data_IF_709741782253
#
_entry.id   IF_709741782253
#
_cell.length_a   1.000
_cell.length_b   1.000
_cell.length_c   1.000
_cell.angle_alpha   90.00
_cell.angle_beta   90.00
_cell.angle_gamma   90.00
#
_symmetry.space_group_name_H-M   'P 1'
#
loop_
_entity.id
_entity.type
_entity.pdbx_description
1 polymer ?
#
# COMPACT_ATOMS: atom_id res chain seq x y z
N UNK A 1 -15.02 23.78 8.05
CA UNK A 1 -15.12 23.33 6.93
C UNK A 1 -15.80 22.45 6.91
N UNK A 2 -17.29 22.38 6.09
CA UNK A 2 -18.06 20.65 5.89
C UNK A 2 -17.32 20.31 4.29
N UNK A 3 -17.64 19.06 4.31
CA UNK A 3 -17.44 18.28 3.37
C UNK A 3 -17.89 16.65 3.55
N UNK A 4 -17.75 16.16 2.49
CA UNK A 4 -18.51 14.35 2.57
C UNK A 4 -17.35 13.60 2.56
N UNK A 5 -17.08 12.50 3.06
CA UNK A 5 -16.15 11.80 3.65
C UNK A 5 -17.00 9.93 3.96
N UNK A 6 -16.39 8.77 3.96
CA UNK A 6 -16.77 7.86 4.23
C UNK A 6 -16.08 7.20 5.66
N UNK A 7 -16.98 6.68 6.77
CA UNK A 7 -16.93 6.41 7.80
C UNK A 7 -17.31 5.49 8.11
N UNK A 8 -16.23 4.57 9.03
CA UNK A 8 -16.03 3.11 9.56
C UNK A 8 -17.24 3.55 10.97
N UNK A 9 -18.38 3.54 10.94
CA UNK A 9 -18.90 3.44 12.12
C UNK A 9 -19.21 2.04 12.55
N UNK A 10 -18.98 0.62 12.41
CA UNK A 10 -19.13 -0.65 12.78
C UNK A 10 -17.97 -1.61 12.24
N UNK A 11 -17.17 -2.72 12.47
CA UNK A 11 -16.70 -3.72 11.75
C UNK A 11 -17.60 -4.37 11.15
N UNK A 12 -16.68 -4.87 9.77
CA UNK A 12 -17.54 -5.31 8.81
C UNK A 12 -18.69 -5.12 8.09
N UNK A 13 -19.10 -4.07 8.48
CA UNK A 13 -20.66 -2.98 7.78
C UNK A 13 -19.93 -2.13 6.58
N UNK A 14 -20.74 -2.10 5.65
CA UNK A 14 -20.49 -0.78 4.42
C UNK A 14 -20.45 0.61 5.38
N UNK A 15 -19.14 1.29 4.83
CA UNK A 15 -18.74 2.86 4.97
C UNK A 15 -19.91 3.59 5.33
N UNK A 16 -20.58 4.60 6.09
CA UNK A 16 -21.21 5.67 6.25
C UNK A 16 -20.91 6.96 5.48
N UNK A 17 -21.16 7.08 4.42
CA UNK A 17 -21.02 8.74 3.38
C UNK A 17 -21.93 9.65 4.04
N UNK A 18 -21.21 10.88 4.90
CA UNK A 18 -22.31 11.72 5.48
C UNK A 18 -21.23 12.44 5.31
N UNK A 19 -21.83 14.40 5.34
CA UNK A 19 -21.03 15.65 5.74
C UNK A 19 -20.75 15.75 6.94
N UNK A 20 -19.28 15.69 6.85
CA UNK A 20 -18.60 16.32 7.72
C UNK A 20 -18.01 17.84 8.14
N UNK A 21 -18.10 18.01 9.90
CA UNK A 21 -16.99 19.27 9.99
C UNK A 21 -15.96 18.78 10.59
N UNK A 22 -14.73 19.92 9.75
CA UNK A 22 -13.27 19.73 10.38
C UNK A 22 -13.75 20.88 11.55
N UNK A 23 -12.21 20.44 12.62
CA UNK A 23 -11.79 21.11 13.27
C UNK A 23 -10.76 22.23 13.03
N UNK A 24 -10.87 23.27 14.12
CA UNK A 24 -9.64 23.60 13.56
C UNK A 24 -8.43 23.80 13.15
N UNK A 25 -7.29 23.72 12.43
CA UNK A 25 -6.16 23.64 12.53
C UNK A 25 -5.16 23.70 14.07
N UNK A 26 -4.80 22.85 14.44
CA UNK A 26 -3.40 23.10 15.39
C UNK A 26 -1.98 22.90 15.01
N UNK A 27 -1.18 22.85 15.95
CA UNK A 27 0.48 22.90 15.50
C UNK A 27 0.46 21.85 15.15
N UNK A 28 0.97 21.79 13.34
CA UNK A 28 2.05 20.67 12.79
C UNK A 28 0.64 20.11 12.19
N UNK A 29 -0.49 21.08 11.88
CA UNK A 29 -1.67 20.09 10.92
C UNK A 29 -1.66 20.73 10.17
N UNK A 30 -1.64 20.09 8.79
CA UNK A 30 -2.04 20.45 7.33
C UNK A 30 -3.19 20.45 7.18
N UNK A 31 -4.36 21.47 6.79
CA UNK A 31 -5.40 21.03 5.88
C UNK A 31 -4.96 20.37 4.53
N UNK A 32 -5.92 19.18 3.46
CA UNK A 32 -5.57 19.29 2.21
C UNK A 32 -6.99 19.24 1.75
N UNK A 33 -6.81 19.38 0.01
CA UNK A 33 -7.93 19.10 -0.84
C UNK A 33 -7.90 17.60 -1.10
N UNK A 34 -8.40 16.73 -0.97
CA UNK A 34 -7.73 14.98 -1.68
C UNK A 34 -8.28 14.92 -3.47
N UNK A 35 -7.58 14.88 -4.34
CA UNK A 35 -7.94 14.98 -5.32
C UNK A 35 -8.26 13.26 -5.69
N UNK A 36 -7.05 12.07 -5.47
CA UNK A 36 -7.62 10.86 -5.44
C UNK A 36 -6.82 10.35 -4.12
N UNK A 37 -7.82 9.26 -3.75
CA UNK A 37 -6.97 8.31 -2.66
C UNK A 37 -7.03 6.44 -3.42
N UNK A 38 -5.69 5.95 -3.09
CA UNK A 38 -5.85 4.52 -3.38
C UNK A 38 -6.40 3.73 -2.54
N UNK A 39 -6.70 2.83 -2.64
CA UNK A 39 -7.83 1.81 -1.36
C UNK A 39 -6.68 0.83 -1.71
N UNK A 40 -6.44 0.06 -0.38
CA UNK A 40 -5.13 -1.12 0.32
C UNK A 40 -5.97 -1.91 0.70
N UNK A 41 -4.84 -3.34 0.06
CA UNK A 41 -5.55 -4.41 1.61
C UNK A 41 -5.64 -4.25 3.36
N UNK A 42 -4.84 -3.17 3.37
CA UNK A 42 -4.77 -2.79 4.94
C UNK A 42 -5.96 -1.84 5.30
N UNK A 43 -6.70 -1.44 4.90
CA UNK A 43 -8.12 -0.82 4.76
C UNK A 43 -9.27 -1.95 4.78
N UNK A 44 -8.95 -2.67 3.93
CA UNK A 44 -9.63 -4.27 3.70
C UNK A 44 -9.65 -5.09 5.65
N UNK A 45 -8.59 -4.85 5.75
CA UNK A 45 -8.21 -5.33 7.15
C UNK A 45 -8.46 -5.23 8.27
N UNK A 46 -8.92 -3.20 8.17
CA UNK A 46 -9.27 -2.60 9.05
C UNK A 46 -10.61 -2.43 9.41
N UNK A 47 -11.39 -2.79 8.19
CA UNK A 47 -13.01 -2.72 8.44
C UNK A 47 -12.68 -4.27 8.54
N UNK A 48 -12.80 -4.99 8.46
CA UNK A 48 -12.76 -6.52 8.70
C UNK A 48 -12.57 -6.76 9.88
N UNK A 49 -12.19 -5.79 10.68
CA UNK A 49 -11.48 -6.19 11.97
C UNK A 49 -10.50 -6.85 12.51
N UNK A 50 -9.58 -7.09 11.66
CA UNK A 50 -8.52 -7.66 11.56
C UNK A 50 -7.63 -7.68 12.55
N UNK A 51 -7.30 -6.90 13.03
CA UNK A 51 -6.14 -6.41 14.19
C UNK A 51 -7.30 -6.51 15.68
N UNK A 52 -8.61 -7.39 15.90
CA UNK A 52 -9.04 -7.99 16.95
C UNK A 52 -10.52 -6.14 17.06
N UNK A 53 -10.92 -6.38 18.52
CA UNK A 53 -12.24 -4.66 18.00
C UNK A 53 -11.50 -3.78 18.36
N UNK A 54 -12.16 -2.34 17.35
CA UNK A 54 -11.58 -1.60 17.22
C UNK A 54 -11.99 -0.25 18.82
N UNK A 55 -11.36 0.05 19.51
CA UNK A 55 -11.98 1.08 20.25
C UNK A 55 -12.16 2.53 20.38
N UNK A 56 -11.37 2.83 18.23
CA UNK A 56 -11.25 3.98 17.83
C UNK A 56 -12.94 4.27 17.02
N UNK A 57 -13.99 3.34 16.61
CA UNK A 57 -15.20 3.65 15.57
C UNK A 57 -16.23 4.45 16.19
N UNK A 58 -16.76 5.68 16.10
CA UNK A 58 -16.43 5.74 15.05
C UNK A 58 -15.25 6.42 14.18
N UNK A 59 -14.60 6.10 12.23
CA UNK A 59 -13.58 6.98 12.36
C UNK A 59 -13.40 7.17 10.64
N UNK A 60 -12.28 7.64 10.31
CA UNK A 60 -11.77 7.87 8.96
C UNK A 60 -10.80 6.74 9.05
N UNK A 61 -10.78 6.18 7.30
CA UNK A 61 -10.13 5.53 6.67
C UNK A 61 -8.93 6.39 5.51
N UNK A 62 -8.28 5.52 5.35
CA UNK A 62 -7.77 5.58 3.67
C UNK A 62 -6.29 6.00 4.30
N UNK A 63 -5.42 5.99 3.55
CA UNK A 63 -3.70 6.44 3.95
C UNK A 63 -2.95 7.00 2.70
N UNK A 64 -3.22 6.61 1.91
CA UNK A 64 -2.41 7.13 0.20
C UNK A 64 -3.10 7.79 -0.64
N UNK A 65 -3.02 9.14 -1.20
CA UNK A 65 -3.56 9.98 -1.78
C UNK A 65 -2.80 11.04 -2.55
N UNK A 66 -3.03 11.93 -3.78
CA UNK A 66 -2.97 13.37 -4.02
C UNK A 66 -3.54 14.10 -3.63
N UNK A 67 -3.20 15.03 -3.29
CA UNK A 67 -3.64 16.30 -2.83
C UNK A 67 -3.19 17.74 -2.59
N UNK A 68 -3.85 18.79 -2.74
CA UNK A 68 -3.87 20.08 -2.72
C UNK A 68 -3.97 20.69 -1.22
N UNK A 69 -2.42 21.59 -0.84
CA UNK A 69 -2.41 22.17 0.43
C UNK A 69 -3.41 23.26 0.66
N UNK A 70 -4.25 23.40 1.20
CA UNK A 70 -5.19 24.07 1.55
C UNK A 70 -4.54 25.11 2.64
N UNK A 71 -4.67 24.76 4.06
CA UNK A 71 -3.65 25.33 4.71
C UNK A 71 -3.21 25.11 5.63
N UNK A 72 -2.19 25.79 6.00
CA UNK A 72 -1.23 24.84 7.46
C UNK A 72 -1.54 25.53 8.69
N UNK A 73 -1.31 24.67 9.52
CA UNK A 73 -1.28 25.23 11.00
C UNK A 73 0.01 26.16 11.66
N UNK A 74 -0.21 26.51 12.62
CA UNK A 74 1.36 27.35 13.52
C UNK A 74 2.63 25.81 13.22
N UNK A 75 3.97 26.05 13.29
CA UNK A 75 4.89 25.38 13.27
C UNK A 75 5.21 24.58 11.51
N UNK A 76 4.43 24.46 10.91
CA UNK A 76 4.32 23.66 9.46
C UNK A 76 5.34 24.44 8.72
N UNK A 77 6.19 23.71 8.01
CA UNK A 77 7.04 24.29 7.25
C UNK A 77 7.71 23.79 5.87
N UNK A 78 7.43 22.39 6.09
CA UNK A 78 7.62 21.71 5.15
C UNK A 78 7.07 21.97 3.38
N UNK A 79 5.98 22.68 3.53
CA UNK A 79 4.74 22.64 2.71
C UNK A 79 3.66 23.99 2.93
N UNK A 80 3.11 24.54 2.12
CA UNK A 80 2.64 25.62 1.83
C UNK A 80 1.20 25.58 0.86
N UNK A 81 0.57 26.50 0.95
CA UNK A 81 -1.21 26.52 0.34
C UNK A 81 -0.76 27.00 -1.11
N UNK A 82 -1.52 26.03 -1.81
CA UNK A 82 -1.35 25.80 -3.19
C UNK A 82 0.01 24.97 -3.63
N UNK A 83 0.55 23.70 -2.69
CA UNK A 83 1.36 22.62 -2.96
C UNK A 83 0.58 21.91 -3.66
N UNK A 84 0.82 20.83 -4.37
CA UNK A 84 0.80 19.38 -4.75
C UNK A 84 1.76 18.15 -3.65
N UNK A 85 1.11 17.60 -3.35
CA UNK A 85 1.35 16.96 -2.39
C UNK A 85 0.91 15.18 -2.40
N UNK A 86 1.81 14.31 -2.22
CA UNK A 86 1.47 12.97 -1.68
C UNK A 86 1.06 12.74 -0.33
N UNK A 87 0.37 12.07 -0.03
CA UNK A 87 -0.20 11.75 1.40
C UNK A 87 0.36 10.61 1.60
N UNK A 88 1.05 10.38 2.69
CA UNK A 88 1.51 8.83 3.30
C UNK A 88 1.63 8.72 4.60
N UNK A 89 0.86 7.12 4.89
CA UNK A 89 0.95 6.54 6.17
C UNK A 89 2.10 6.51 6.61
N UNK A 90 3.27 6.34 6.11
CA UNK A 90 4.75 6.71 6.81
C UNK A 90 5.34 8.04 7.40
N UNK A 91 5.65 7.54 8.45
CA UNK A 91 6.24 8.95 8.98
C UNK A 91 7.82 9.52 8.07
N UNK A 92 7.11 10.41 7.19
CA UNK A 92 7.91 11.36 7.20
C UNK A 92 9.18 12.87 7.05
N UNK A 93 9.55 13.82 6.56
CA UNK A 93 9.47 15.20 7.23
C UNK A 93 8.69 15.92 7.82
N UNK A 94 9.05 16.26 8.86
CA UNK A 94 8.44 17.51 9.84
C UNK A 94 7.13 17.55 10.82
N UNK A 95 6.66 18.01 11.34
CA UNK A 95 5.93 17.82 13.17
C UNK A 95 4.90 16.74 13.11
N UNK A 96 5.03 15.83 14.19
CA UNK A 96 3.89 14.94 14.44
C UNK A 96 2.70 15.61 15.44
N UNK A 97 2.13 16.07 14.47
CA UNK A 97 0.88 16.49 15.05
C UNK A 97 -0.42 15.62 15.48
N UNK A 98 -0.99 16.17 16.63
CA UNK A 98 -2.45 15.52 17.08
C UNK A 98 -3.48 14.53 16.08
N UNK A 99 -3.79 13.63 16.64
CA UNK A 99 -4.34 13.35 14.91
C UNK A 99 -6.14 14.22 15.41
N UNK A 100 -6.66 14.75 14.33
CA UNK A 100 -8.08 15.15 14.13
C UNK A 100 -9.09 14.97 14.68
N UNK A 101 -10.38 15.06 15.25
CA UNK A 101 -11.48 14.50 15.50
C UNK A 101 -12.04 15.69 14.78
N UNK A 102 -13.38 15.14 13.65
CA UNK A 102 -14.40 15.51 13.43
C UNK A 102 -15.62 15.26 14.18
N UNK A 103 -16.82 15.71 13.70
CA UNK A 103 -17.89 16.22 13.85
C UNK A 103 -18.98 15.91 12.71
N UNK A 104 -20.37 15.23 13.03
CA UNK A 104 -21.37 15.39 11.73
C UNK A 104 -22.68 15.33 12.68
N UNK A 105 -23.91 15.25 11.81
CA UNK A 105 -24.81 15.61 12.49
C UNK A 105 -25.71 14.14 13.09
N UNK A 106 -24.67 13.12 12.53
CA UNK A 106 -25.31 11.65 13.49
C UNK A 106 -24.08 11.35 14.23
N UNK A 107 -22.63 12.01 14.40
CA UNK A 107 -21.66 11.53 15.36
C UNK A 107 -20.99 12.99 15.68
N UNK A 108 -20.86 12.99 16.75
CA UNK A 108 -21.17 14.39 17.52
C UNK A 108 -19.39 14.36 18.31
N UNK A 109 -18.82 12.89 17.26
CA UNK A 109 -17.19 12.69 17.87
C UNK A 109 -16.74 11.72 16.42
N UNK A 110 -15.83 11.96 15.46
CA UNK A 110 -15.70 10.93 14.13
C UNK A 110 -13.65 10.83 14.71
N UNK A 111 -13.36 9.85 15.11
CA UNK A 111 -11.57 9.94 15.27
C UNK A 111 -11.24 9.98 13.80
N UNK A 112 -9.95 10.28 13.77
CA UNK A 112 -9.08 10.54 12.70
C UNK A 112 -7.96 9.87 12.86
N UNK A 113 -6.96 9.28 11.93
CA UNK A 113 -5.49 8.82 12.47
C UNK A 113 -4.59 10.18 11.52
N UNK A 114 -3.25 10.30 12.07
CA UNK A 114 -2.55 11.35 11.33
C UNK A 114 -2.96 11.50 9.75
N UNK A 115 -2.90 10.71 9.08
CA UNK A 115 -3.41 10.54 7.73
C UNK A 115 -4.72 10.00 7.20
N UNK A 116 -5.84 10.52 6.68
CA UNK A 116 -7.14 9.96 6.33
C UNK A 116 -7.47 10.29 5.28
N UNK A 117 -8.01 9.58 3.74
CA UNK A 117 -8.09 9.96 2.49
C UNK A 117 -9.24 9.99 2.09
N UNK A 118 -10.01 8.93 2.36
CA UNK A 118 -11.71 8.58 2.24
C UNK A 118 -12.57 10.06 2.46
N UNK A 119 -11.87 10.78 1.97
CA UNK A 119 -12.76 12.28 1.92
C UNK A 119 -12.49 13.27 1.11
N UNK A 120 -13.52 14.35 1.03
CA UNK A 120 -13.25 15.38 -0.46
C UNK A 120 -12.09 16.24 0.62
N UNK A 121 -11.95 16.55 1.67
CA UNK A 121 -10.45 17.34 1.87
C UNK A 121 -10.62 16.16 3.46
N UNK A 122 -9.24 16.78 3.99
CA UNK A 122 -8.34 15.95 5.18
C UNK A 122 -7.56 17.14 6.12
N UNK A 123 -7.92 16.89 7.72
CA UNK A 123 -6.56 17.33 8.49
C UNK A 123 -5.39 16.60 8.67
N UNK A 124 -4.34 16.90 8.44
CA UNK A 124 -3.26 15.73 8.37
C UNK A 124 -2.18 16.32 9.11
N UNK A 125 -1.10 15.00 9.39
CA UNK A 125 0.17 15.42 9.90
C UNK A 125 1.03 15.64 9.17
N UNK A 126 1.85 16.75 9.20
CA UNK A 126 2.69 17.45 8.38
C UNK A 126 3.58 16.18 8.30
N UNK A 127 4.42 15.66 8.95
CA UNK A 127 5.06 14.45 8.31
C UNK A 127 4.16 13.08 7.67
N UNK A 128 2.88 13.51 7.11
CA UNK A 128 2.49 12.40 5.98
C UNK A 128 1.78 13.34 5.15
N UNK A 129 3.06 14.17 4.87
CA UNK A 129 3.04 14.68 3.23
C UNK A 129 4.06 15.36 2.76
N UNK A 130 4.61 14.78 1.89
CA UNK A 130 5.74 15.11 0.35
C UNK A 130 5.35 15.89 -0.51
N UNK A 131 5.52 17.00 -0.86
CA UNK A 131 5.41 17.91 -2.11
C UNK A 131 6.00 17.30 -3.06
N UNK A 132 5.33 17.52 -4.18
CA UNK A 132 5.88 16.95 -5.45
C UNK A 132 4.98 17.91 -6.31
N UNK A 133 5.78 17.77 -7.52
CA UNK A 133 5.39 18.77 -8.81
C UNK A 133 3.65 19.10 -9.09
N UNK A 134 3.69 20.15 -9.52
CA UNK A 134 2.31 21.13 -9.51
C UNK A 134 1.79 20.13 -10.95
N UNK A 135 1.96 19.66 -11.38
CA UNK A 135 1.48 19.20 -12.87
C UNK A 135 1.88 17.39 -12.80
N UNK A 136 1.93 17.16 -11.61
CA UNK A 136 2.37 15.48 -11.21
C UNK A 136 0.90 14.52 -11.42
N UNK A 137 1.10 13.93 -12.13
CA UNK A 137 -0.46 13.20 -12.42
C UNK A 137 -0.85 12.46 -11.01
N UNK A 138 -2.17 13.18 -10.53
CA UNK A 138 -2.68 12.59 -9.20
C UNK A 138 -2.78 10.91 -8.94
N UNK A 139 -3.07 10.23 -9.51
CA UNK A 139 -2.89 8.80 -9.42
C UNK A 139 -1.92 8.00 -9.12
N UNK A 140 -0.94 8.52 -9.98
CA UNK A 140 0.31 8.07 -9.67
C UNK A 140 1.21 8.46 -8.52
N UNK A 141 0.66 10.12 -8.38
CA UNK A 141 1.45 10.40 -7.00
C UNK A 141 -0.17 9.75 -5.66
N UNK A 142 -0.90 9.19 -5.96
CA UNK A 142 -1.47 8.62 -5.06
C UNK A 142 -1.33 7.05 -4.45
N UNK A 143 -0.61 6.38 -5.39
CA UNK A 143 0.50 4.98 -5.39
C UNK A 143 1.90 5.54 -4.77
N UNK A 144 2.61 6.57 -4.52
CA UNK A 144 3.62 6.51 -4.28
C UNK A 144 3.42 6.78 -2.48
N UNK A 145 1.96 7.29 -1.67
CA UNK A 145 1.88 7.10 -1.01
C UNK A 145 1.68 5.55 0.46
N UNK A 146 2.10 4.50 -0.71
CA UNK A 146 1.97 3.04 -0.16
C UNK A 146 2.83 2.29 -0.81
N UNK A 147 2.05 1.88 -1.83
CA UNK A 147 2.43 0.71 -2.78
C UNK A 147 3.82 0.87 -3.12
N UNK A 148 3.99 1.98 -4.04
CA UNK A 148 5.22 2.01 -4.52
C UNK A 148 6.42 2.35 -3.83
N UNK A 149 6.39 3.00 -2.69
CA UNK A 149 7.30 3.28 -1.49
C UNK A 149 7.37 2.19 -1.08
N UNK A 150 6.22 1.15 -0.43
CA UNK A 150 7.10 0.57 -0.07
C UNK A 150 7.60 -0.93 -0.58
N UNK A 151 7.10 -0.92 -2.10
CA UNK A 151 8.10 -2.09 -2.96
C UNK A 151 8.97 -1.36 -2.98
N UNK A 152 9.55 -0.47 -3.39
CA UNK A 152 10.86 0.12 -3.39
C UNK A 152 12.20 0.00 -2.32
N UNK A 153 11.56 -0.03 -0.99
CA UNK A 153 12.02 -0.03 0.35
C UNK A 153 12.04 -1.66 0.30
N UNK A 154 10.86 -2.68 0.21
CA UNK A 154 10.86 -4.11 0.40
C UNK A 154 12.20 -4.46 -0.67
N UNK A 155 12.70 -4.22 -1.97
CA UNK A 155 13.68 -4.40 -2.64
C UNK A 155 15.32 -3.79 -2.23
N UNK A 156 15.00 -2.77 -1.76
CA UNK A 156 16.51 -2.14 -1.50
C UNK A 156 16.74 -2.03 -0.24
N UNK A 157 16.16 -2.06 1.07
CA UNK A 157 16.18 -1.99 2.33
C UNK A 157 16.00 -3.28 3.25
N UNK A 158 14.68 -4.29 2.54
CA UNK A 158 14.80 -5.60 3.25
C UNK A 158 15.56 -6.53 2.68
N UNK A 159 15.03 -6.77 1.02
CA UNK A 159 15.57 -7.84 0.28
C UNK A 159 16.95 -7.33 0.04
N UNK A 160 17.60 -5.99 -0.17
CA UNK A 160 18.83 -5.94 -0.67
C UNK A 160 19.27 -6.97 -1.95
N UNK A 161 18.43 -6.70 -2.51
CA UNK A 161 17.99 -7.44 -3.79
C UNK A 161 19.55 -7.29 -5.03
N UNK A 162 19.78 -8.42 -5.39
CA UNK A 162 21.13 -8.07 -6.05
C UNK A 162 20.79 -8.20 -7.39
N UNK A 163 21.61 -8.06 -8.51
CA UNK A 163 21.41 -8.53 -9.84
C UNK A 163 22.27 -9.85 -9.80
N UNK A 164 21.13 -10.49 -10.88
CA UNK A 164 21.05 -12.32 -10.60
C UNK A 164 20.45 -13.02 -9.74
N UNK A 165 19.79 -12.28 -8.79
CA UNK A 165 19.29 -13.24 -7.79
C UNK A 165 17.94 -13.49 -8.27
N UNK A 166 17.28 -14.48 -7.94
CA UNK A 166 16.33 -15.46 -8.32
C UNK A 166 15.52 -14.69 -6.92
N UNK A 167 14.16 -13.86 -7.45
CA UNK A 167 12.91 -13.65 -6.38
C UNK A 167 11.19 -14.54 -7.06
N UNK A 168 10.83 -14.92 -5.92
CA UNK A 168 9.41 -15.32 -6.06
C UNK A 168 8.60 -14.03 -5.25
N UNK A 169 7.42 -13.89 -5.72
CA UNK A 169 6.33 -12.65 -5.28
C UNK A 169 5.20 -13.71 -5.04
N UNK A 170 5.07 -13.82 -3.81
CA UNK A 170 3.67 -14.13 -3.26
C UNK A 170 2.37 -12.91 -3.42
N UNK A 171 1.22 -13.12 -4.04
CA UNK A 171 0.75 -12.05 -3.94
C UNK A 171 1.05 -11.11 -4.65
N UNK A 172 0.08 -10.55 -6.24
CA UNK A 172 0.53 -9.67 -6.98
C UNK A 172 -0.86 -8.88 -7.20
N UNK A 173 -0.89 -8.38 -6.30
CA UNK A 173 -1.63 -7.15 -5.58
C UNK A 173 -0.77 -5.79 -6.19
N UNK A 174 -1.40 -4.43 -5.63
CA UNK A 174 -0.36 -3.33 -5.60
C UNK A 174 0.73 -3.12 -5.07
N UNK A 175 0.66 -4.17 -4.56
CA UNK A 175 2.43 -3.84 -3.86
C UNK A 175 3.27 -4.90 -4.66
N UNK A 176 3.01 -6.19 -4.73
CA UNK A 176 3.28 -7.45 -5.44
C UNK A 176 3.84 -6.75 -6.52
N UNK A 177 3.36 -6.28 -7.61
CA UNK A 177 2.83 -5.66 -9.16
C UNK A 177 4.33 -4.98 -9.02
N UNK A 178 4.42 -4.03 -8.54
CA UNK A 178 5.31 -3.14 -8.21
C UNK A 178 6.75 -3.38 -7.58
N UNK A 179 6.38 -4.66 -6.79
CA UNK A 179 8.20 -5.35 -6.32
C UNK A 179 8.61 -5.99 -7.05
N UNK A 180 7.68 -6.40 -8.29
CA UNK A 180 8.10 -7.38 -9.30
C UNK A 180 8.67 -6.12 -10.36
N UNK A 181 8.28 -5.19 -10.96
CA UNK A 181 8.48 -3.89 -11.41
C UNK A 181 9.91 -3.71 -11.04
N UNK A 182 10.28 -3.43 -9.51
CA UNK A 182 11.43 -3.20 -9.04
C UNK A 182 12.49 -4.51 -8.70
N UNK A 183 12.27 -5.49 -9.46
CA UNK A 183 13.08 -6.27 -9.48
C UNK A 183 13.52 -6.61 -10.44
N UNK A 184 12.67 -6.37 -11.60
CA UNK A 184 13.27 -6.40 -12.86
C UNK A 184 14.05 -5.24 -13.20
N UNK A 185 14.03 -4.30 -12.56
CA UNK A 185 14.99 -2.58 -12.76
C UNK A 185 15.89 -3.01 -11.78
N UNK A 186 15.79 -3.60 -10.80
CA UNK A 186 17.21 -4.34 -10.32
C UNK A 186 18.02 -4.81 -11.09
N UNK A 187 17.45 -6.01 -12.13
CA UNK A 187 18.60 -6.94 -12.53
C UNK A 187 18.32 -8.57 -12.01
N UNK A 188 16.80 -9.00 -11.49
CA UNK A 188 16.82 -10.24 -10.68
C UNK A 188 16.16 -11.10 -11.93
N UNK A 189 16.78 -11.99 -11.75
CA UNK A 189 16.12 -13.40 -12.79
C UNK A 189 16.35 -15.10 -11.91
N UNK A 190 15.30 -15.45 -12.08
CA UNK A 190 14.23 -15.54 -12.78
C UNK A 190 13.17 -14.65 -11.37
N UNK A 191 12.35 -13.72 -12.49
CA UNK A 191 11.38 -13.10 -11.30
C UNK A 191 10.04 -13.98 -11.70
N UNK A 192 9.40 -14.53 -10.42
CA UNK A 192 7.89 -15.08 -10.62
C UNK A 192 7.34 -14.55 -9.75
N UNK A 193 6.14 -14.33 -10.47
CA UNK A 193 4.92 -13.85 -9.93
C UNK A 193 3.79 -15.09 -9.49
N UNK A 194 3.20 -15.27 -8.51
CA UNK A 194 2.24 -16.11 -7.71
C UNK A 194 1.10 -15.84 -7.34
N UNK A 195 -0.14 -15.84 -8.03
CA UNK A 195 -1.72 -15.27 -7.19
C UNK A 195 -2.64 -16.80 -7.78
N UNK A 196 -3.69 -16.36 -7.06
CA UNK A 196 -4.90 -16.96 -7.41
C UNK A 196 -5.69 -16.37 -8.64
N UNK A 197 -5.44 -15.49 -9.11
CA UNK A 197 -5.71 -14.82 -10.32
C UNK A 197 -4.99 -14.56 -11.55
N UNK A 198 -5.89 -14.91 -12.99
CA UNK A 198 -4.77 -14.83 -13.82
C UNK A 198 -4.20 -13.36 -14.10
N UNK A 199 -5.91 -12.40 -14.51
CA UNK A 199 -5.52 -11.10 -14.77
C UNK A 199 -4.92 -11.02 -13.86
N UNK A 200 -4.38 -10.78 -12.69
CA UNK A 200 -3.11 -10.13 -11.99
C UNK A 200 -1.82 -10.86 -12.59
N UNK A 201 -1.72 -11.75 -12.77
CA UNK A 201 -0.32 -12.73 -13.22
C UNK A 201 -0.37 -12.50 -14.86
N UNK A 202 -1.43 -12.11 -15.53
CA UNK A 202 -0.88 -10.80 -17.14
C UNK A 202 -0.26 -9.63 -16.58
N UNK A 203 -0.94 -9.10 -15.60
CA UNK A 203 0.04 -7.81 -15.50
C UNK A 203 1.37 -7.86 -14.40
N UNK A 204 1.30 -9.04 -14.22
CA UNK A 204 3.14 -9.21 -13.73
C UNK A 204 3.81 -9.43 -14.58
N UNK A 205 3.37 -10.37 -15.44
CA UNK A 205 4.21 -10.34 -16.80
C UNK A 205 4.62 -9.12 -17.43
N UNK A 206 3.40 -8.14 -17.52
CA UNK A 206 3.78 -7.32 -18.04
C UNK A 206 5.08 -5.87 -17.46
N UNK A 207 4.43 -6.06 -16.23
CA UNK A 207 5.80 -5.26 -14.95
C UNK A 207 6.76 -6.27 -14.99
N UNK A 208 7.49 -7.11 -15.76
CA UNK A 208 8.35 -8.11 -15.87
C UNK A 208 8.59 -9.07 -14.97
N UNK A 209 7.89 -9.77 -14.63
CA UNK A 209 8.06 -11.24 -13.87
C UNK A 209 8.23 -12.51 -15.36
N UNK A 210 9.39 -12.82 -15.53
CA UNK A 210 9.72 -13.99 -16.40
C UNK A 210 8.68 -15.45 -16.40
N UNK A 211 8.13 -15.76 -14.99
CA UNK A 211 7.64 -16.53 -14.65
C UNK A 211 6.24 -16.01 -13.81
N UNK A 212 4.91 -17.25 -14.33
CA UNK A 212 3.75 -16.81 -13.30
C UNK A 212 3.12 -18.05 -13.21
N UNK A 213 2.44 -18.16 -11.85
CA UNK A 213 1.97 -19.42 -11.64
C UNK A 213 0.67 -19.26 -10.89
N UNK A 214 -0.30 -19.67 -10.94
CA UNK A 214 -1.77 -19.69 -10.62
C UNK A 214 -1.82 -20.64 -9.58
N UNK A 215 -1.96 -20.39 -8.73
CA UNK A 215 -1.71 -21.46 -7.08
C UNK A 215 -2.99 -22.16 -7.17
N UNK A 216 -4.23 -21.39 -7.65
CA UNK A 216 -5.37 -22.75 -7.63
C UNK A 216 -4.78 -24.20 -8.20
N UNK A 217 -4.14 -23.40 -9.68
CA UNK A 217 -4.26 -24.94 -10.45
C UNK A 217 -2.90 -25.60 -10.82
N UNK A 218 -1.90 -25.12 -9.65
CA UNK A 218 -0.48 -25.67 -9.64
C UNK A 218 0.33 -25.50 -8.12
N UNK A 219 0.67 -26.71 -8.19
CA UNK A 219 1.61 -27.10 -7.07
C UNK A 219 3.09 -26.50 -7.00
N UNK A 220 2.93 -25.13 -6.14
CA UNK A 220 3.55 -24.00 -6.63
C UNK A 220 5.52 -24.64 -5.97
N UNK A 221 5.45 -25.21 -5.13
CA UNK A 221 7.05 -26.19 -4.23
C UNK A 221 7.14 -27.13 -6.14
N UNK A 222 6.41 -27.88 -6.45
CA UNK A 222 6.98 -28.44 -7.33
C UNK A 222 7.43 -27.57 -8.60
N UNK A 223 6.77 -26.59 -8.86
CA UNK A 223 6.74 -25.53 -10.37
C UNK A 223 8.01 -25.19 -10.03
N UNK A 224 8.34 -24.56 -8.81
CA UNK A 224 9.61 -23.68 -8.66
C UNK A 224 10.77 -24.72 -8.66
N UNK A 225 10.48 -25.78 -7.73
CA UNK A 225 11.23 -27.31 -8.01
C UNK A 225 12.56 -27.37 -9.42
N UNK A 226 11.21 -27.82 -10.10
CA UNK A 226 11.49 -27.68 -11.85
C UNK A 226 12.11 -26.37 -12.14
N UNK A 227 11.72 -25.32 -11.88
CA UNK A 227 12.60 -24.00 -12.75
C UNK A 227 13.92 -23.81 -12.14
N UNK A 228 14.16 -24.05 -10.77
CA UNK A 228 15.14 -23.71 -9.90
C UNK A 228 16.52 -24.69 -9.51
N UNK A 229 15.26 -25.45 -9.20
CA UNK A 229 16.35 -26.83 -9.24
C UNK A 229 16.09 -26.44 -7.44
N UNK A 230 16.63 -27.87 -6.59
CA UNK A 230 16.44 -27.66 -5.26
C UNK A 230 17.17 -26.52 -4.53
N UNK A 231 18.15 -26.07 -4.74
CA UNK A 231 18.41 -24.66 -4.38
C UNK A 231 17.70 -23.77 -3.77
N UNK A 232 16.28 -23.83 -4.49
CA UNK A 232 15.48 -22.83 -3.95
C UNK A 232 15.42 -21.40 -4.58
N UNK A 233 14.72 -20.19 -4.44
CA UNK A 233 14.63 -19.42 -4.43
C UNK A 233 15.91 -18.03 -3.87
N UNK A 234 16.47 -17.03 -4.46
CA UNK A 234 16.98 -16.48 -3.32
C UNK A 234 16.34 -15.77 -2.36
N UNK A 235 14.93 -14.94 -2.88
CA UNK A 235 14.48 -14.02 -2.13
C UNK A 235 13.17 -14.57 -2.13
N UNK A 236 12.10 -14.52 -1.68
CA UNK A 236 11.07 -14.58 -1.60
C UNK A 236 10.10 -13.48 -0.48
N UNK A 237 9.36 -12.92 -1.15
CA UNK A 237 8.59 -11.80 -0.62
C UNK A 237 7.07 -11.78 -0.55
N UNK A 238 6.28 -12.09 0.49
CA UNK A 238 5.36 -12.74 0.43
C UNK A 238 4.15 -11.82 1.40
N UNK A 239 3.29 -11.26 0.44
CA UNK A 239 2.51 -10.26 0.41
C UNK A 239 1.29 -10.48 0.63
N UNK A 240 0.49 -11.61 1.27
CA UNK A 240 -0.66 -11.84 1.56
C UNK A 240 -1.00 -12.06 2.73
N UNK A 241 -0.23 -12.56 4.11
CA UNK A 241 -0.66 -12.73 5.69
C UNK A 241 -0.93 -13.95 5.66
N UNK A 242 -1.06 -14.89 4.26
CA UNK A 242 -2.24 -16.26 4.76
C UNK A 242 -0.81 -17.01 5.06
N UNK A 243 -1.02 -17.85 6.26
CA UNK A 243 -0.38 -18.56 7.11
C UNK A 243 0.34 -19.21 6.04
N UNK A 244 -0.37 -20.78 5.28
CA UNK A 244 0.42 -21.52 4.63
C UNK A 244 0.94 -20.73 2.89
N UNK A 245 0.60 -19.86 2.92
CA UNK A 245 1.92 -19.07 1.83
C UNK A 245 2.82 -18.45 2.72
N UNK A 246 2.87 -17.79 3.80
CA UNK A 246 4.40 -17.69 4.42
C UNK A 246 4.92 -18.98 4.37
N UNK A 247 4.16 -20.23 4.67
CA UNK A 247 5.07 -21.90 5.17
C UNK A 247 5.90 -21.97 3.65
N UNK A 248 4.68 -22.04 2.82
CA UNK A 248 5.39 -22.05 1.58
C UNK A 248 6.50 -21.11 0.40
N UNK A 249 6.17 -19.86 1.31
CA UNK A 249 7.50 -18.82 0.96
C UNK A 249 9.12 -19.00 1.48
N UNK A 250 8.46 -19.61 2.66
CA UNK A 250 9.87 -20.50 3.53
C UNK A 250 10.69 -21.22 2.93
N UNK A 251 9.54 -22.40 2.92
CA UNK A 251 10.14 -23.90 2.20
C UNK A 251 11.10 -23.34 0.82
N UNK A 252 10.37 -22.78 0.30
CA UNK A 252 10.90 -22.63 -1.49
C UNK A 252 12.03 -21.47 -1.62
N UNK A 253 12.58 -20.70 -0.49
CA UNK A 253 13.63 -20.24 -0.47
C UNK A 253 14.89 -20.98 -0.07
N UNK A 254 15.97 -20.48 -0.71
CA UNK A 254 17.24 -21.40 -0.76
C UNK A 254 17.96 -21.41 0.87
N UNK A 255 18.65 -22.64 1.47
CA UNK A 255 19.21 -22.32 2.47
C UNK A 255 19.71 -20.73 3.16
N UNK A 256 20.55 -20.59 2.27
CA UNK A 256 20.58 -18.73 2.81
C UNK A 256 20.01 -17.91 1.96
N UNK A 257 18.99 -17.99 1.27
CA UNK A 257 18.27 -16.74 0.78
C UNK A 257 16.94 -16.58 2.10
N UNK A 258 16.09 -15.59 2.04
CA UNK A 258 15.68 -14.29 2.46
C UNK A 258 14.23 -14.32 2.49
N UNK A 259 13.75 -14.28 2.97
CA UNK A 259 11.71 -14.19 3.08
C UNK A 259 11.56 -13.10 3.67
N UNK A 260 10.97 -12.27 3.03
CA UNK A 260 10.54 -11.09 3.72
C UNK A 260 9.15 -11.06 3.66
N UNK A 261 8.27 -10.53 4.72
CA UNK A 261 6.90 -10.69 5.32
C UNK A 261 6.63 -9.19 4.91
N UNK A 262 5.82 -9.10 4.16
CA UNK A 262 4.96 -7.73 3.99
C UNK A 262 3.53 -7.98 3.92
N UNK A 263 2.84 -8.79 4.06
CA UNK A 263 1.50 -9.40 4.02
C UNK A 263 1.10 -9.33 5.60
N UNK A 264 -0.23 -8.61 6.14
CA UNK A 264 -0.58 -8.44 7.39
C UNK A 264 -1.38 -9.49 7.70
N UNK A 265 -0.69 -10.47 8.73
CA UNK A 265 -1.86 -11.31 9.05
C UNK A 265 -2.92 -11.17 9.79
N UNK A 266 -4.60 -11.50 9.48
CA UNK A 266 -5.41 -11.22 10.53
C UNK A 266 -4.83 -11.79 12.23
N UNK A 267 -5.15 -11.21 13.26
CA UNK A 267 -4.76 -11.64 14.95
C UNK A 267 -5.50 -13.24 14.96
N UNK A 268 -6.60 -13.61 14.34
CA UNK A 268 -7.50 -14.97 14.86
C UNK A 268 -6.89 -15.62 13.44
N UNK A 269 -5.85 -15.54 12.93
CA UNK A 269 -6.01 -16.46 11.83
C UNK A 269 -4.94 -17.27 11.89
N UNK A 270 -4.72 -18.77 11.79
CA UNK A 270 -3.71 -19.05 11.71
C UNK A 270 -2.34 -18.62 11.70
N UNK A 271 -1.58 -19.58 12.96
CA UNK A 271 -0.25 -19.24 13.07
C UNK A 271 0.59 -19.67 12.27
N UNK A 272 1.41 -19.34 11.18
CA UNK A 272 2.55 -20.28 10.19
C UNK A 272 3.19 -21.03 10.97
N UNK A 273 3.64 -22.25 10.76
CA UNK A 273 4.73 -23.30 11.79
C UNK A 273 5.89 -23.45 10.59
N UNK A 274 7.03 -22.94 11.41
CA UNK A 274 8.40 -23.05 10.35
C UNK A 274 9.20 -24.04 11.10
N UNK A 275 10.08 -24.68 10.21
CA UNK A 275 11.22 -25.33 10.40
C UNK A 275 12.48 -24.41 11.11
N UNK A 276 13.06 -24.24 11.99
CA UNK A 276 13.84 -23.53 12.30
C UNK A 276 15.39 -23.92 12.20
N UNK A 277 15.69 -24.45 11.83
CA UNK A 277 16.71 -24.90 11.97
C UNK A 277 17.70 -24.25 10.58
N UNK A 278 17.17 -23.97 9.58
CA UNK A 278 17.94 -23.76 8.08
C UNK A 278 18.59 -21.96 8.99
N UNK A 279 17.76 -21.20 10.35
CA UNK A 279 17.79 -19.50 10.36
C UNK A 279 18.98 -20.11 11.02
N UNK A 280 19.40 -20.85 11.53
CA UNK A 280 21.11 -21.23 12.25
C UNK A 280 22.16 -21.15 11.32
N UNK A 281 21.76 -21.37 9.95
CA UNK A 281 22.46 -21.50 8.95
C UNK A 281 22.44 -20.52 7.53
N UNK A 282 21.87 -19.29 8.25
CA UNK A 282 22.13 -18.09 7.82
C UNK A 282 20.82 -17.69 6.48
N UNK A 283 20.09 -18.51 6.72
CA UNK A 283 18.06 -18.29 6.42
C UNK A 283 17.45 -17.08 6.73
N UNK A 284 16.96 -16.01 6.24
CA UNK A 284 16.60 -15.17 6.74
C UNK A 284 14.82 -15.22 6.67
N UNK A 285 13.76 -15.07 7.88
CA UNK A 285 12.99 -14.71 8.04
C UNK A 285 12.44 -13.22 8.60
N UNK A 286 12.18 -12.43 8.03
CA UNK A 286 12.30 -11.18 8.67
C UNK A 286 10.61 -10.43 8.22
N UNK A 287 10.17 -9.41 8.55
CA UNK A 287 9.20 -8.37 8.40
C UNK A 287 9.76 -7.17 7.81
N UNK A 288 8.00 -6.65 7.04
CA UNK A 288 8.61 -5.53 6.20
C UNK A 288 7.49 -4.31 6.69
N UNK A 289 8.06 -3.13 7.63
CA UNK A 289 7.38 -2.21 8.01
C UNK A 289 6.96 -1.23 6.66
N UNK A 290 6.74 -1.36 5.71
CA UNK A 290 6.32 -0.59 4.42
C UNK A 290 7.47 -0.32 3.55
N UNK A 291 8.22 -1.23 3.55
CA UNK A 291 9.56 -1.39 3.40
C UNK A 291 10.84 -0.77 3.74
N UNK A 292 10.55 0.14 4.96
CA UNK A 292 11.57 0.69 5.90
C UNK A 292 12.08 2.10 5.46
N UNK A 293 10.99 2.26 4.23
CA UNK A 293 10.67 3.97 3.29
C UNK A 293 10.86 4.89 4.03
N UNK A 294 11.61 6.00 3.50
CA UNK A 294 11.21 7.32 3.86
C UNK A 294 10.83 8.47 3.27
N UNK A 295 9.72 8.62 3.04
CA UNK A 295 8.52 9.32 1.93
C UNK A 295 9.26 10.48 1.26
N UNK A 296 9.39 11.34 2.57
CA UNK A 296 10.36 12.55 2.43
C UNK A 296 11.61 12.53 1.06
N UNK A 297 12.70 11.28 1.41
CA UNK A 297 13.38 11.05 0.17
C UNK A 297 13.19 10.39 -1.03
N UNK A 298 12.11 9.08 -0.65
CA UNK A 298 11.36 8.28 -1.57
C UNK A 298 10.83 8.76 -2.86
N UNK A 299 9.56 9.40 -2.40
CA UNK A 299 8.95 10.28 -3.30
C UNK A 299 9.75 11.00 -4.65
N UNK A 300 10.34 11.82 -4.08
CA UNK A 300 11.62 12.83 -4.72
C UNK A 300 12.29 11.30 -5.80
N UNK A 301 12.59 10.55 -5.40
CA UNK A 301 13.41 10.16 -6.19
C UNK A 301 12.46 8.86 -7.16
N UNK A 302 10.97 8.70 -7.02
CA UNK A 302 9.74 8.17 -7.53
C UNK A 302 9.64 8.80 -8.73
N UNK A 303 9.39 10.27 -7.94
CA UNK A 303 8.92 11.30 -9.36
C UNK A 303 10.16 11.32 -10.41
N UNK A 304 11.04 12.05 -10.02
CA UNK A 304 12.14 11.75 -11.28
C UNK A 304 12.26 10.60 -12.05
N UNK A 305 12.14 9.44 -11.96
CA UNK A 305 12.18 8.38 -12.24
C UNK A 305 11.27 8.22 -13.18
N UNK A 306 9.69 8.28 -12.64
CA UNK A 306 8.52 8.72 -13.33
C UNK A 306 8.58 9.49 -14.33
N UNK A 307 9.42 10.83 -14.17
CA UNK A 307 9.42 11.94 -15.46
C UNK A 307 10.34 11.50 -16.39
N UNK A 308 11.51 10.50 -16.04
CA UNK A 308 12.60 9.97 -17.05
C UNK A 308 12.25 8.82 -17.32
N UNK A 309 10.31 8.18 -17.34
CA UNK A 309 10.15 7.34 -18.17
C UNK A 309 10.98 6.01 -17.63
N UNK A 310 11.55 5.87 -16.29
CA UNK A 310 12.16 4.84 -15.69
C UNK A 310 11.17 3.69 -15.38
N UNK A 311 10.03 4.54 -14.59
CA UNK A 311 8.86 3.76 -13.87
C UNK A 311 7.92 3.48 -14.78
N UNK A 312 6.81 2.71 -15.28
CA UNK A 312 5.53 2.72 -15.87
C UNK A 312 4.46 2.38 -14.54
N UNK A 313 3.69 3.42 -14.61
CA UNK A 313 2.41 2.76 -13.86
C UNK A 313 1.68 2.54 -14.63
N UNK A 314 1.57 2.70 -15.75
CA UNK A 314 -0.22 1.98 -16.78
C UNK A 314 -0.36 0.84 -16.67
N UNK A 315 -2.32 0.73 -16.20
CA UNK A 315 -2.57 -0.45 -16.15
C UNK A 315 -2.43 -0.65 -14.72
N UNK A 316 -1.82 0.04 -13.73
CA UNK A 316 -1.78 -0.85 -12.36
C UNK A 316 -3.16 0.41 -11.77
N UNK A 317 -3.40 1.75 -12.16
CA UNK A 317 -5.03 1.85 -11.50
C UNK A 317 -5.71 1.22 -12.67
N UNK A 318 -6.52 0.01 -12.48
CA UNK A 318 -7.18 -0.91 -12.96
C UNK A 318 -8.62 -0.26 -13.14
N UNK A 319 -9.31 0.29 -11.91
CA UNK A 319 -10.83 1.01 -11.69
C UNK A 319 -10.42 2.46 -11.12
N UNK A 320 -11.80 3.22 -11.54
CA UNK A 320 -11.49 4.65 -10.89
C UNK A 320 -13.33 4.69 -10.39
N UNK A 321 -13.50 5.37 -8.82
CA UNK A 321 -14.80 5.07 -8.33
C UNK A 321 -15.18 6.83 -7.91
N UNK A 322 -16.07 7.04 -8.13
CA UNK A 322 -16.59 8.28 -6.67
C UNK A 322 -16.34 7.70 -5.62
N UNK A 323 -16.31 8.86 -4.59
CA UNK A 323 -16.29 8.14 -2.99
C UNK A 323 -17.73 8.21 -2.79
N UNK A 324 -19.08 8.26 -3.30
CA UNK A 324 -20.62 7.65 -2.95
C UNK A 324 -20.77 6.48 -3.70
N UNK A 325 -19.13 5.39 -4.18
CA UNK A 325 -19.18 4.18 -4.96
C UNK A 325 -18.33 3.37 -3.85
N UNK A 326 -17.59 4.09 -2.60
CA UNK A 326 -16.26 3.77 -1.71
C UNK A 326 -16.68 1.95 -1.84
N UNK A 327 -18.03 2.05 -1.49
CA UNK A 327 -18.18 0.29 -0.80
C UNK A 327 -18.39 -0.64 -2.27
N UNK A 328 -18.87 -0.25 -3.48
CA UNK A 328 -18.29 -1.06 -4.62
C UNK A 328 -16.79 -0.90 -4.51
N UNK A 329 -16.16 -0.36 -4.61
CA UNK A 329 -14.94 -0.55 -4.64
C UNK A 329 -13.66 -1.21 -3.66
N UNK A 330 -14.37 -1.14 -2.40
CA UNK A 330 -14.09 -2.21 -1.34
C UNK A 330 -14.52 -3.50 -1.68
N UNK A 331 -15.60 -4.00 -2.02
CA UNK A 331 -16.11 -5.07 -2.31
C UNK A 331 -15.63 -5.76 -3.83
N UNK A 332 -15.63 -4.62 -4.93
CA UNK A 332 -14.04 -5.13 -6.23
C UNK A 332 -13.04 -6.00 -5.74
N UNK A 333 -12.35 -4.81 -4.40
CA UNK A 333 -11.48 -5.12 -4.21
C UNK A 333 -11.18 -6.58 -3.14
N UNK A 334 -12.02 -6.89 -2.37
CA UNK A 334 -12.34 -8.05 -1.26
C UNK A 334 -12.40 -9.08 -2.25
N UNK A 335 -13.39 -9.33 -3.25
CA UNK A 335 -13.11 -10.43 -4.29
C UNK A 335 -12.20 -10.45 -5.42
N UNK A 336 -11.34 -9.85 -5.17
CA UNK A 336 -10.27 -10.00 -6.57
C UNK A 336 -10.23 -9.32 -7.51
N UNK A 337 -11.50 -8.85 -7.85
CA UNK A 337 -11.83 -8.38 -9.29
C UNK A 337 -11.03 -6.77 -9.72
N UNK A 338 -10.23 -6.14 -8.75
CA UNK A 338 -9.37 -5.15 -9.08
C UNK A 338 -7.71 -5.90 -9.27
N UNK A 339 -7.38 -5.65 -10.56
CA UNK A 339 -5.34 -5.72 -10.87
C UNK A 339 -4.84 -4.51 -10.47
N UNK A 340 -4.05 -4.67 -9.48
CA UNK A 340 -3.01 -3.87 -9.23
C UNK A 340 -3.81 -2.71 -8.22
N UNK A 341 -4.43 -1.18 -8.06
CA UNK A 341 -5.24 -0.61 -7.25
C UNK A 341 -6.32 0.02 -8.37
N UNK A 342 -7.15 0.37 -7.00
CA UNK A 342 -8.48 1.43 -7.55
C UNK A 342 -7.85 2.33 -6.74
N UNK A 343 -8.50 3.66 -7.47
CA UNK A 343 -8.67 5.14 -7.20
C UNK A 343 -10.62 5.56 -7.06
N UNK A 344 -10.37 6.22 -5.66
CA UNK A 344 -11.56 6.96 -5.08
C UNK A 344 -11.13 8.42 -5.67
N UNK A 345 -11.71 8.86 -6.67
CA UNK A 345 -11.67 10.40 -7.20
C UNK A 345 -12.31 11.29 -6.05
N UNK A 346 -11.71 12.29 -6.24
CA UNK A 346 -12.63 13.39 -4.90
C UNK A 346 -13.26 14.17 -5.97
N UNK A 347 -14.86 15.13 -6.04
CA UNK A 347 -15.21 16.24 -6.79
C UNK A 347 -15.89 15.70 -8.00
N UNK A 348 -15.97 16.54 -8.85
CA UNK A 348 -16.63 16.67 -10.13
C UNK A 348 -15.55 16.84 -11.40
N UNK A 349 -14.41 16.49 -10.98
CA UNK A 349 -13.30 16.94 -11.67
C UNK A 349 -12.22 15.58 -11.95
N UNK A 350 -12.64 15.31 -13.04
CA UNK A 350 -11.30 13.98 -13.85
C UNK A 350 -11.91 14.74 -15.30
N UNK A 351 -11.98 16.12 -15.69
CA UNK A 351 -12.04 16.68 -16.97
C UNK A 351 -10.47 16.70 -18.23
#
# INVERSE_FOLDING_TARGET
MKFNAAILVELKQPLVIEEIESPPLRFGQVLVRILCSGICGAQINEIEGAKGPDKFLPHLLGHEATATVMEIGEGVTTVKPGDRVVCHWRKGAGLQAPTPAYKSKSFPKINSGWVTTFSEYSVVSENRVTKVPADFNPETGALLGCAVTTALGVINNNAKLAIGESIAVFGTGGVGLNIIQFAAKAGAHPIIGIDLHDHKLELARKLGATHTFNSRNADIKAELSKLIGPQGVDVAIENTGVADVIETAYEVTGPQGRVILVGVPAKAARKPSIYTLPLHFNKVLTGSEGGGCRPEIDIPKLVRLTEAGKLDFNGLVSKRYRLDQINEAIDDLKNGRIAGRCMVLMGNGVN
#
